data_IF_130332539300
#
_entry.id   IF_130332539300
#
_cell.length_a   1.000
_cell.length_b   1.000
_cell.length_c   1.000
_cell.angle_alpha   90.00
_cell.angle_beta   90.00
_cell.angle_gamma   90.00
#
_symmetry.space_group_name_H-M   'P 1'
#
loop_
_entity.id
_entity.type
_entity.pdbx_description
1 polymer ?
#
# COMPACT_ATOMS: atom_id res chain seq x y z
N UNK A 1 4.33 1.06 2.49
CA UNK A 1 5.81 1.23 2.77
C UNK A 1 6.15 0.94 4.41
N UNK A 2 5.16 1.41 5.25
CA UNK A 2 5.20 0.68 6.46
C UNK A 2 5.44 -0.52 6.92
N UNK A 3 4.66 -0.93 6.43
CA UNK A 3 4.30 -3.26 6.50
C UNK A 3 5.55 -3.66 5.93
N UNK A 4 5.77 -3.25 4.39
CA UNK A 4 7.14 -3.98 3.94
C UNK A 4 8.34 -3.74 3.63
N UNK A 5 8.20 -2.54 4.03
CA UNK A 5 9.71 -1.43 4.14
C UNK A 5 10.32 -1.50 3.35
N UNK A 6 10.82 -0.29 2.39
CA UNK A 6 11.97 -0.61 1.59
C UNK A 6 13.46 0.19 2.31
N UNK A 7 14.49 -0.47 1.87
CA UNK A 7 16.05 0.69 2.21
C UNK A 7 15.52 1.93 1.60
N UNK A 8 16.19 2.78 2.21
CA UNK A 8 16.18 4.60 2.01
C UNK A 8 14.66 5.17 2.41
N UNK A 9 13.50 4.44 2.67
CA UNK A 9 12.25 5.15 2.84
C UNK A 9 12.46 4.86 4.55
N UNK A 10 13.12 5.60 4.95
CA UNK A 10 12.76 5.72 7.10
C UNK A 10 12.08 6.24 7.29
N UNK A 11 11.93 7.55 6.20
CA UNK A 11 11.32 9.42 6.88
C UNK A 11 10.14 8.59 6.12
N UNK A 12 9.91 8.24 5.29
CA UNK A 12 8.11 7.74 4.25
C UNK A 12 7.57 6.53 5.63
N UNK A 13 8.82 5.33 5.23
CA UNK A 13 7.73 4.44 6.22
C UNK A 13 7.18 4.96 7.76
N UNK A 14 7.92 5.80 8.63
CA UNK A 14 7.51 6.21 9.85
C UNK A 14 6.21 7.13 9.47
N UNK A 15 6.11 7.82 8.06
CA UNK A 15 4.97 8.77 8.33
C UNK A 15 4.11 7.58 7.73
N UNK A 16 4.21 6.41 6.99
CA UNK A 16 2.77 5.90 6.42
C UNK A 16 2.79 5.07 8.12
N UNK A 17 3.37 4.42 9.09
CA UNK A 17 3.26 3.56 10.11
C UNK A 17 2.39 4.60 11.08
N UNK A 18 2.72 5.74 10.91
CA UNK A 18 1.66 6.81 11.77
C UNK A 18 0.41 7.05 11.43
N UNK A 19 0.14 7.13 10.01
CA UNK A 19 -1.32 6.55 9.74
C UNK A 19 -2.29 5.24 9.92
N UNK A 20 -1.15 4.25 9.62
CA UNK A 20 -1.90 3.10 10.60
C UNK A 20 -2.26 3.15 11.65
N UNK A 21 -0.95 3.70 12.88
CA UNK A 21 -1.85 3.64 13.84
C UNK A 21 -2.56 5.02 14.34
N UNK A 22 -2.74 6.22 13.85
CA UNK A 22 -3.66 6.92 13.50
C UNK A 22 -5.45 6.15 13.59
N UNK A 23 -5.17 5.16 12.24
CA UNK A 23 -6.72 4.55 12.17
C UNK A 23 -6.71 3.84 13.23
N UNK A 24 -6.19 3.16 14.18
CA UNK A 24 -6.10 1.76 14.86
C UNK A 24 -6.70 2.82 16.04
N UNK A 25 -6.26 4.15 16.25
CA UNK A 25 -6.48 4.53 17.43
C UNK A 25 -7.63 5.31 17.65
N UNK A 26 -8.23 5.88 16.47
CA UNK A 26 -9.97 6.51 15.84
C UNK A 26 -10.49 5.44 16.06
N UNK A 27 -10.55 4.16 15.57
CA UNK A 27 -11.65 2.95 15.63
C UNK A 27 -11.60 2.61 17.32
N UNK A 28 -10.16 2.54 18.22
CA UNK A 28 -10.67 2.58 19.68
C UNK A 28 -11.67 3.57 19.97
N UNK A 29 -11.59 4.81 19.77
CA UNK A 29 -12.19 5.88 20.26
C UNK A 29 -13.58 5.67 19.51
N UNK A 30 -14.25 4.49 18.73
CA UNK A 30 -15.78 4.56 18.03
C UNK A 30 -15.88 5.44 16.61
N UNK A 31 -14.56 6.09 16.44
CA UNK A 31 -14.60 6.95 15.10
C UNK A 31 -14.46 6.09 13.73
N UNK A 32 -14.74 6.46 12.45
CA UNK A 32 -14.38 6.12 11.26
C UNK A 32 -13.07 6.50 10.72
N UNK A 33 -11.99 5.27 10.79
CA UNK A 33 -11.01 5.55 10.27
C UNK A 33 -10.24 4.57 9.13
N UNK A 34 -10.46 4.31 7.81
CA UNK A 34 -9.52 3.23 7.37
C UNK A 34 -8.36 3.59 6.81
N UNK A 35 -7.33 3.08 7.17
CA UNK A 35 -5.55 3.28 6.80
C UNK A 35 -5.80 2.01 5.79
N UNK A 36 -5.21 2.38 4.13
CA UNK A 36 -4.99 1.89 3.33
C UNK A 36 -3.44 1.83 2.67
N UNK A 37 -2.51 0.63 3.55
CA UNK A 37 -1.05 0.98 2.57
C UNK A 37 -0.71 -0.04 1.29
N UNK A 38 -1.50 0.72 0.69
CA UNK A 38 -1.14 0.59 -0.80
C UNK A 38 0.08 0.13 -1.17
N UNK A 39 0.04 -1.23 -1.75
CA UNK A 39 1.49 -1.39 -3.31
C UNK A 39 1.38 -0.74 -4.16
N UNK A 40 2.30 -1.01 -5.23
CA UNK A 40 2.39 -0.49 -5.92
C UNK A 40 1.90 -0.33 -7.33
N UNK A 41 1.33 1.09 -7.80
CA UNK A 41 0.53 1.37 -9.31
C UNK A 41 1.32 1.86 -10.07
N UNK A 42 0.41 1.03 -11.32
CA UNK A 42 1.53 0.85 -12.67
C UNK A 42 1.27 2.27 -13.34
N UNK A 43 0.09 2.62 -13.06
CA UNK A 43 -0.32 3.84 -13.74
C UNK A 43 -0.19 5.39 -13.35
N UNK A 44 1.43 6.36 -13.30
CA UNK A 44 1.81 7.26 -12.87
C UNK A 44 2.03 7.20 -11.42
N UNK A 45 1.67 8.81 -10.74
CA UNK A 45 2.29 8.69 -9.28
C UNK A 45 3.62 8.90 -9.07
N UNK A 46 3.76 8.06 -7.47
CA UNK A 46 4.96 7.89 -6.96
C UNK A 46 5.77 6.95 -7.22
N UNK A 47 5.15 5.84 -7.95
CA UNK A 47 5.80 4.82 -8.58
C UNK A 47 6.40 4.86 -10.19
N UNK A 48 4.89 6.00 -11.29
CA UNK A 48 5.48 6.66 -12.11
C UNK A 48 6.91 7.46 -12.09
N UNK A 49 7.27 7.91 -11.37
CA UNK A 49 9.06 8.73 -11.21
C UNK A 49 10.02 7.70 -10.98
N UNK A 50 9.97 6.44 -10.67
CA UNK A 50 10.74 5.90 -10.54
C UNK A 50 11.45 5.11 -11.32
N UNK A 51 12.59 5.29 -11.22
CA UNK A 51 13.76 4.40 -12.44
C UNK A 51 13.24 3.27 -12.60
N UNK A 52 13.32 2.61 -13.71
CA UNK A 52 12.78 1.26 -14.35
C UNK A 52 13.86 0.42 -13.65
N UNK A 53 15.03 0.29 -13.24
CA UNK A 53 15.35 -0.55 -12.63
C UNK A 53 15.14 -1.02 -11.14
N UNK A 54 13.87 0.09 -10.18
CA UNK A 54 13.55 0.23 -8.98
C UNK A 54 12.18 -0.81 -9.32
N UNK A 55 11.41 -0.38 -10.25
CA UNK A 55 10.01 -1.59 -10.79
C UNK A 55 10.66 -2.33 -11.18
N UNK A 56 12.02 -2.86 -11.74
CA UNK A 56 11.92 -4.49 -11.81
C UNK A 56 12.67 -5.17 -10.36
N UNK A 57 13.13 -4.19 -9.29
CA UNK A 57 13.31 -4.70 -8.24
C UNK A 57 12.37 -5.22 -7.35
N UNK A 58 11.22 -4.44 -7.12
CA UNK A 58 9.94 -4.29 -7.13
C UNK A 58 9.40 -5.85 -7.89
N UNK A 59 9.47 -5.76 -9.00
CA UNK A 59 8.61 -7.12 -9.73
C UNK A 59 9.20 -8.09 -9.06
N UNK A 60 10.67 -8.44 -8.70
CA UNK A 60 11.19 -9.78 -8.64
C UNK A 60 10.76 -9.85 -6.73
N UNK A 61 10.66 -8.90 -6.16
CA UNK A 61 10.05 -9.12 -4.76
C UNK A 61 9.01 -9.49 -4.68
N UNK A 62 7.92 -10.18 -6.01
CA UNK A 62 6.43 -10.32 -6.10
C UNK A 62 5.81 -9.05 -6.13
N UNK A 63 6.18 -8.00 -6.04
CA UNK A 63 5.10 -6.87 -5.77
C UNK A 63 4.70 -6.44 -7.51
N UNK A 64 3.73 -6.12 -7.47
CA UNK A 64 3.38 -5.97 -9.67
C UNK A 64 2.62 -4.97 -9.02
N UNK A 65 2.66 -4.20 -10.64
CA UNK A 65 1.96 -2.33 -10.52
C UNK A 65 0.38 -3.19 -10.74
N UNK A 66 -0.19 -2.16 -10.04
CA UNK A 66 -1.48 -2.28 -10.19
C UNK A 66 -2.34 -1.18 -11.34
N UNK A 67 -3.09 -1.56 -12.17
CA UNK A 67 -3.87 -0.63 -13.02
C UNK A 67 -4.74 0.12 -12.06
N UNK A 68 -4.80 1.38 -12.37
CA UNK A 68 -6.28 2.24 -11.73
C UNK A 68 -7.57 1.69 -12.05
N UNK A 69 -8.37 0.49 -12.35
CA UNK A 69 -9.13 -0.18 -12.28
C UNK A 69 -8.70 -1.22 -11.17
N UNK A 70 -8.21 -1.96 -11.21
CA UNK A 70 -7.89 -2.42 -10.22
C UNK A 70 -7.23 -2.12 -8.78
N UNK A 71 -7.19 -1.19 -8.40
CA UNK A 71 -7.03 -0.28 -7.48
C UNK A 71 -8.34 0.16 -6.56
N UNK A 72 -8.58 1.08 -7.99
CA UNK A 72 -10.20 0.95 -7.61
C UNK A 72 -11.37 -0.28 -6.80
N UNK A 73 -11.50 -1.27 -7.62
CA UNK A 73 -11.92 -2.17 -6.99
C UNK A 73 -11.36 -2.78 -5.98
N UNK A 74 -10.17 -2.82 -4.98
CA UNK A 74 -9.48 -3.03 -4.03
C UNK A 74 -10.28 -1.57 -3.01
N UNK A 75 -10.33 -0.77 -3.60
CA UNK A 75 -10.61 0.53 -2.47
C UNK A 75 -12.54 0.13 -2.62
N UNK A 76 -12.98 -0.40 -3.14
CA UNK A 76 -14.39 -0.55 -2.75
C UNK A 76 -14.45 -1.57 -2.26
N UNK A 77 -13.55 -2.65 -1.91
CA UNK A 77 -13.42 -4.28 -1.35
C UNK A 77 -13.22 -3.66 0.01
N UNK A 78 -11.85 -2.56 0.41
CA UNK A 78 -11.89 -2.04 1.45
C UNK A 78 -12.70 -1.76 2.11
N UNK A 79 -13.39 -0.48 1.30
CA UNK A 79 -14.83 -0.11 2.41
C UNK A 79 -15.90 -1.16 2.88
N UNK A 80 -15.84 -2.33 2.16
CA UNK A 80 -16.53 -3.40 2.56
C UNK A 80 -16.64 -4.35 3.55
N UNK A 81 -15.43 -4.43 3.96
CA UNK A 81 -14.48 -5.28 4.63
C UNK A 81 -14.23 -4.92 6.51
N UNK A 82 -15.22 -3.40 6.63
CA UNK A 82 -15.01 -2.59 8.03
C UNK A 82 -13.78 -3.32 8.81
N UNK A 83 -11.99 -3.28 8.11
CA UNK A 83 -11.12 -3.40 9.04
C UNK A 83 -10.64 -1.68 9.47
N UNK A 84 -10.09 -1.38 10.09
CA UNK A 84 -9.11 -0.56 10.14
C UNK A 84 -7.82 -0.21 9.79
N UNK A 85 -7.66 -1.11 8.83
CA UNK A 85 -6.13 -1.22 8.57
C UNK A 85 -6.10 -2.64 7.52
N UNK A 86 -5.80 -1.91 6.06
CA UNK A 86 -5.64 -3.16 4.63
C UNK A 86 -3.91 -2.72 4.15
N UNK A 87 -4.20 -3.26 4.11
CA UNK A 87 -2.53 -3.42 2.80
C UNK A 87 -3.35 -4.14 1.28
N UNK A 88 -4.00 -3.14 0.27
CA UNK A 88 -4.29 -3.38 -0.84
C UNK A 88 -2.98 -3.69 -2.22
N UNK A 89 -2.90 -4.79 -2.41
CA UNK A 89 -1.69 -4.36 -3.31
C UNK A 89 -1.93 -5.83 -4.20
N UNK A 90 -1.49 -5.92 -5.28
CA UNK A 90 -1.28 -7.28 -6.25
C UNK A 90 0.42 -8.00 -6.22
N UNK A 91 -0.06 -9.40 -5.72
CA UNK A 91 1.34 -10.12 -5.84
C UNK A 91 1.20 -10.96 -6.63
N UNK A 92 2.16 -11.33 -7.42
CA UNK A 92 2.85 -12.57 -7.64
C UNK A 92 3.24 -13.50 -6.90
N UNK A 93 2.79 -14.41 -6.55
CA UNK A 93 2.83 -15.06 -5.55
C UNK A 93 4.33 -16.42 -5.66
N UNK A 94 4.21 -16.83 -7.22
CA UNK A 94 4.72 -18.26 -7.75
C UNK A 94 6.36 -17.04 -8.07
N UNK A 95 6.42 -15.73 -8.22
CA UNK A 95 7.48 -15.29 -8.23
C UNK A 95 8.40 -14.72 -6.54
N UNK A 96 7.42 -15.26 -5.45
CA UNK A 96 7.73 -14.79 -4.11
C UNK A 96 8.54 -16.21 -3.50
#
# INVERSE_FOLDING_TARGET
AGTFGGLGQGNYAAANVFLDALATWRRAAGLPAPSLAWGAWADGGMVGSLAEADVRRLNRGGVQGMLAAEGLALFDAACAADDPMLVPMQLDLVAL
#
